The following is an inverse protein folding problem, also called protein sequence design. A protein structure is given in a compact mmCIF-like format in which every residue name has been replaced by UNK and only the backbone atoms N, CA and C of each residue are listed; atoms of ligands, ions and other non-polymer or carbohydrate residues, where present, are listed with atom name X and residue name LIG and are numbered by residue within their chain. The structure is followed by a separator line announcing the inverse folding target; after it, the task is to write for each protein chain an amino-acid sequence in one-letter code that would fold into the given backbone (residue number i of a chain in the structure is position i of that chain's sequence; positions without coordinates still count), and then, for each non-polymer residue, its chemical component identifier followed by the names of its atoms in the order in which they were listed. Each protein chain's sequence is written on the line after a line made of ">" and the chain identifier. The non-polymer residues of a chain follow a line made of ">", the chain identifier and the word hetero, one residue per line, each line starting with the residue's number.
data_IF_661577553191
#
_entry.id   IF_661577553191
#
_cell.length_a   1.000
_cell.length_b   1.000
_cell.length_c   1.000
_cell.angle_alpha   90.00
_cell.angle_beta   90.00
_cell.angle_gamma   90.00
#
_symmetry.space_group_name_H-M   'P 1'
#
loop_
_entity.id
_entity.type
_entity.pdbx_description
1 polymer ?
#
# COMPACT_ATOMS: atom_id res chain seq x y z
N UNK A 1 -40.67 6.67 13.39
CA UNK A 1 -39.61 6.24 12.24
C UNK A 1 -38.22 5.93 12.64
N UNK A 2 -37.80 4.97 13.17
CA UNK A 2 -36.53 5.22 13.75
C UNK A 2 -35.90 3.81 14.49
N UNK A 3 -36.34 2.55 15.17
CA UNK A 3 -36.39 1.47 15.37
C UNK A 3 -35.33 0.57 14.55
N UNK A 4 -35.51 0.44 13.52
CA UNK A 4 -34.92 -0.64 12.93
C UNK A 4 -33.66 -0.40 11.90
N UNK A 5 -33.27 1.02 12.04
CA UNK A 5 -31.60 1.24 11.71
C UNK A 5 -31.08 1.01 12.66
N UNK A 6 -31.30 1.07 14.13
CA UNK A 6 -30.57 0.92 15.48
C UNK A 6 -30.36 -0.87 15.33
N UNK A 7 -31.01 -1.27 15.28
CA UNK A 7 -31.16 -2.90 15.35
C UNK A 7 -30.11 -3.66 14.73
N UNK A 8 -29.85 -3.17 13.31
CA UNK A 8 -29.22 -3.82 12.49
C UNK A 8 -27.64 -3.41 12.55
N UNK A 9 -27.63 -2.02 13.34
CA UNK A 9 -26.08 -1.45 13.46
C UNK A 9 -25.72 -2.03 15.06
N UNK A 10 -26.55 -3.05 16.01
CA UNK A 10 -25.94 -3.42 17.12
C UNK A 10 -25.96 -4.86 16.83
N UNK A 11 -26.34 -5.80 15.80
CA UNK A 11 -26.30 -7.04 15.17
C UNK A 11 -25.10 -6.88 14.44
N UNK A 12 -24.62 -6.21 13.28
CA UNK A 12 -23.33 -5.99 12.78
C UNK A 12 -22.10 -5.70 13.83
N UNK A 13 -22.14 -4.97 14.96
CA UNK A 13 -21.09 -4.74 16.10
C UNK A 13 -21.14 -5.57 16.92
N UNK A 14 -22.26 -6.54 17.17
CA UNK A 14 -21.57 -8.07 18.00
C UNK A 14 -21.10 -9.33 17.22
N UNK A 15 -21.22 -8.85 15.68
CA UNK A 15 -20.69 -9.96 14.98
C UNK A 15 -19.13 -9.39 15.04
N UNK A 16 -19.11 -8.28 14.58
CA UNK A 16 -17.67 -8.04 14.36
C UNK A 16 -16.67 -7.85 15.89
N UNK A 17 -17.15 -7.72 16.81
CA UNK A 17 -16.81 -7.98 18.59
C UNK A 17 -16.31 -9.32 18.01
N UNK A 18 -17.51 -10.28 17.99
CA UNK A 18 -17.36 -11.50 18.33
C UNK A 18 -16.21 -12.40 17.16
N UNK A 19 -16.35 -11.75 16.24
CA UNK A 19 -14.82 -12.19 15.26
C UNK A 19 -13.93 -11.31 15.55
N UNK A 20 -13.69 -10.51 16.23
CA UNK A 20 -12.33 -9.33 16.20
C UNK A 20 -11.61 -10.61 17.64
N UNK A 21 -12.78 -10.47 19.01
CA UNK A 21 -12.48 -11.83 19.60
C UNK A 21 -11.97 -12.85 20.00
N UNK A 22 -12.75 -13.26 18.71
CA UNK A 22 -12.38 -14.82 17.72
C UNK A 22 -11.00 -14.94 17.52
N UNK A 23 -10.36 -14.06 16.57
CA UNK A 23 -9.19 -13.98 16.05
C UNK A 23 -8.05 -13.68 16.70
N UNK A 24 -8.72 -12.89 17.88
CA UNK A 24 -7.10 -12.03 18.97
C UNK A 24 -6.66 -13.91 20.07
N UNK A 25 -8.35 -14.29 20.29
CA UNK A 25 -7.91 -15.37 20.94
C UNK A 25 -6.72 -16.51 19.87
N UNK A 26 -7.03 -16.43 18.74
CA UNK A 26 -6.37 -17.99 17.92
C UNK A 26 -4.96 -16.76 17.58
N UNK A 27 -4.91 -15.67 17.43
CA UNK A 27 -3.53 -15.27 17.44
C UNK A 27 -2.88 -15.35 18.52
N UNK A 28 -3.31 -15.31 20.31
CA UNK A 28 -2.82 -15.74 21.66
C UNK A 28 -2.36 -17.02 21.14
N UNK A 29 -3.14 -18.50 20.72
CA UNK A 29 -2.45 -19.42 21.07
C UNK A 29 -2.07 -19.74 19.60
N UNK A 30 -1.86 -18.85 18.53
CA UNK A 30 -0.77 -19.65 17.51
C UNK A 30 1.13 -18.58 18.68
N UNK A 31 0.98 -18.10 19.23
CA UNK A 31 2.18 -17.82 20.21
C UNK A 31 1.90 -18.95 21.39
N UNK A 32 1.44 -19.62 21.27
CA UNK A 32 1.84 -20.55 22.53
C UNK A 32 1.32 -21.99 22.54
N UNK A 33 2.12 -22.97 21.26
CA UNK A 33 1.71 -24.19 20.95
C UNK A 33 1.17 -25.19 22.51
N UNK A 34 1.40 -24.75 23.56
CA UNK A 34 1.18 -25.66 24.74
C UNK A 34 -0.11 -25.43 25.12
N UNK A 35 -0.63 -24.07 24.77
CA UNK A 35 -1.92 -24.19 25.11
C UNK A 35 -3.16 -24.16 24.02
N UNK A 36 -2.59 -24.18 23.12
CA UNK A 36 -3.70 -24.86 22.19
C UNK A 36 -3.71 -25.92 22.11
N UNK A 37 -2.39 -27.08 22.33
CA UNK A 37 -2.70 -28.58 22.77
C UNK A 37 -3.80 -28.67 24.16
N UNK A 38 -3.78 -27.30 24.68
CA UNK A 38 -4.60 -28.29 25.69
C UNK A 38 -6.11 -27.92 25.43
N UNK A 39 -6.87 -27.31 24.35
CA UNK A 39 -7.81 -26.82 23.83
C UNK A 39 -8.47 -28.44 22.81
N UNK A 40 -7.15 -28.39 22.16
CA UNK A 40 -7.64 -30.03 20.87
C UNK A 40 -6.35 -30.83 21.86
N UNK A 41 -6.12 -31.73 21.79
CA UNK A 41 -5.06 -33.05 22.08
C UNK A 41 -4.15 -33.03 20.89
N UNK A 42 -5.12 -33.12 19.50
CA UNK A 42 -4.65 -33.54 18.21
C UNK A 42 -3.85 -31.73 17.27
N UNK A 43 -3.94 -31.42 18.26
CA UNK A 43 -3.39 -29.71 17.84
C UNK A 43 -1.49 -29.57 17.22
N UNK A 44 -1.01 -31.10 17.78
CA UNK A 44 0.10 -31.14 17.48
C UNK A 44 0.40 -32.27 16.15
N UNK A 45 -0.35 -32.22 15.41
CA UNK A 45 -0.80 -33.36 14.33
C UNK A 45 0.39 -32.60 13.12
N UNK A 46 1.05 -33.16 11.60
CA UNK A 46 1.18 -32.28 10.81
C UNK A 46 0.04 -32.19 9.96
N UNK A 47 -1.04 -32.31 10.07
CA UNK A 47 -2.22 -32.88 9.44
C UNK A 47 -2.80 -31.93 9.90
N UNK A 48 -2.77 -31.23 10.81
CA UNK A 48 -4.16 -30.79 11.83
C UNK A 48 -3.93 -29.26 11.10
N UNK A 49 -5.19 -28.59 10.41
CA UNK A 49 -5.32 -27.63 10.14
C UNK A 49 -6.82 -26.99 10.75
N UNK A 50 -6.69 -25.33 11.46
CA UNK A 50 -6.96 -24.90 12.29
C UNK A 50 -7.16 -23.09 11.78
N UNK A 51 -7.80 -22.36 13.14
CA UNK A 51 -7.39 -20.99 12.34
C UNK A 51 -6.32 -20.68 13.10
N UNK A 52 -6.03 -21.29 14.53
CA UNK A 52 -4.25 -21.07 15.19
C UNK A 52 -3.26 -21.54 14.35
N UNK A 53 -3.52 -22.57 13.41
CA UNK A 53 -2.27 -23.58 12.45
C UNK A 53 -2.54 -22.38 11.12
N UNK A 54 -3.37 -21.93 10.72
CA UNK A 54 -3.26 -20.92 9.78
C UNK A 54 -2.50 -19.66 9.89
N UNK A 55 -2.25 -19.41 11.29
CA UNK A 55 -2.44 -18.05 11.81
C UNK A 55 -0.61 -18.46 11.51
N UNK A 56 -0.11 -19.04 12.91
CA UNK A 56 1.28 -19.53 12.86
C UNK A 56 1.98 -19.85 11.36
N UNK A 57 1.42 -20.50 10.46
CA UNK A 57 2.02 -20.84 9.21
C UNK A 57 2.44 -19.66 8.25
N UNK A 58 1.01 -18.92 8.53
CA UNK A 58 0.71 -18.31 7.41
C UNK A 58 0.42 -18.29 6.36
N UNK A 59 -0.14 -19.69 5.86
CA UNK A 59 -0.50 -20.62 5.31
C UNK A 59 -2.48 -19.75 5.23
N UNK A 60 -2.50 -18.36 4.50
CA UNK A 60 -3.88 -18.04 3.76
C UNK A 60 -3.94 -18.52 2.48
N UNK A 61 -5.18 -18.54 1.58
CA UNK A 61 -5.47 -18.43 0.20
C UNK A 61 -5.46 -16.67 0.12
N UNK A 62 -4.16 -16.17 -0.51
CA UNK A 62 -4.04 -15.16 -0.86
C UNK A 62 -4.94 -15.00 -2.40
N UNK A 63 -6.17 -13.78 -1.71
CA UNK A 63 -7.10 -13.53 -3.41
C UNK A 63 -5.71 -12.94 -4.48
N UNK A 64 -6.14 -13.15 -5.69
CA UNK A 64 -4.72 -12.33 -6.38
C UNK A 64 -5.01 -10.79 -5.86
N UNK A 65 -3.80 -10.32 -5.71
CA UNK A 65 -3.43 -9.10 -5.65
C UNK A 65 -3.62 -7.94 -6.83
N UNK A 66 -4.36 -7.35 -6.39
CA UNK A 66 -4.65 -6.17 -7.40
C UNK A 66 -3.40 -5.69 -7.94
N UNK A 67 -2.88 -5.44 -9.12
CA UNK A 67 -1.96 -4.47 -9.48
C UNK A 67 -1.68 -3.12 -8.90
N UNK A 68 -0.22 -3.20 -8.17
CA UNK A 68 0.25 -2.15 -7.56
C UNK A 68 0.42 -1.08 -8.25
N UNK A 69 0.95 -1.00 -9.74
CA UNK A 69 0.85 -0.04 -10.71
C UNK A 69 0.12 -1.01 -12.11
N UNK A 70 -0.60 0.14 -12.16
CA UNK A 70 -1.25 0.33 -13.77
C UNK A 70 -0.40 1.10 -15.09
N UNK A 71 -0.82 0.19 -15.73
CA UNK A 71 -0.51 1.30 -17.19
C UNK A 71 -1.20 2.94 -17.26
N UNK A 72 -0.17 3.99 -17.35
CA UNK A 72 -0.14 5.40 -17.22
C UNK A 72 -1.74 5.47 -18.41
N UNK A 73 -2.73 5.53 -18.32
CA UNK A 73 -4.10 6.08 -18.76
C UNK A 73 -3.88 7.75 -20.09
N UNK A 74 -3.87 7.74 -20.89
CA UNK A 74 -3.26 8.68 -21.92
C UNK A 74 -4.49 9.63 -21.38
N UNK A 75 -3.82 10.91 -21.15
CA UNK A 75 -4.99 11.94 -20.27
C UNK A 75 -4.97 12.53 -21.84
N UNK A 76 -6.16 13.35 -22.06
CA UNK A 76 -6.67 13.77 -22.89
C UNK A 76 -5.86 15.25 -23.03
N UNK A 77 -4.80 15.26 -24.19
CA UNK A 77 -4.45 16.50 -24.38
C UNK A 77 -5.55 18.14 -24.77
N UNK A 78 -5.78 18.69 -23.50
CA UNK A 78 -6.38 19.46 -23.23
C UNK A 78 -5.06 20.93 -23.27
N UNK A 79 -4.45 21.27 -24.22
CA UNK A 79 -4.01 22.07 -24.35
C UNK A 79 -3.49 22.52 -25.54
N UNK A 80 -4.32 24.13 -26.65
CA UNK A 80 -4.22 24.44 -27.44
C UNK A 80 -2.44 25.47 -27.20
N UNK A 81 -1.42 24.75 -27.60
CA UNK A 81 -0.43 25.48 -27.38
C UNK A 81 -0.33 26.70 -28.25
N UNK A 82 -0.27 27.78 -27.40
CA UNK A 82 -0.43 28.97 -28.69
C UNK A 82 1.02 28.83 -29.55
N UNK A 83 0.61 28.99 -30.60
CA UNK A 83 1.96 29.08 -31.62
C UNK A 83 3.38 30.37 -31.36
N UNK A 84 4.20 30.12 -30.20
CA UNK A 84 4.77 30.88 -29.86
C UNK A 84 5.65 31.49 -31.45
N UNK A 85 5.49 32.88 -31.63
CA UNK A 85 6.52 33.41 -32.79
C UNK A 85 7.93 34.29 -32.32
N UNK A 86 8.76 33.44 -32.90
CA UNK A 86 10.10 33.56 -32.26
C UNK A 86 10.51 35.14 -33.13
N UNK A 87 10.90 35.92 -31.85
CA UNK A 87 11.23 37.02 -32.05
C UNK A 87 13.11 37.19 -31.80
N UNK A 88 13.38 37.46 -32.94
CA UNK A 88 15.34 37.79 -32.43
C UNK A 88 15.76 38.81 -31.49
N UNK A 89 15.65 38.70 -30.16
CA UNK A 89 16.30 39.30 -29.51
C UNK A 89 18.07 39.67 -29.54
N UNK A 90 18.59 40.86 -29.29
CA UNK A 90 19.94 40.98 -29.55
C UNK A 90 20.45 39.69 -28.43
N UNK A 91 21.71 39.21 -28.72
CA UNK A 91 22.63 38.39 -28.21
C UNK A 91 23.01 39.19 -27.27
N UNK A 92 22.90 38.80 -25.29
CA UNK A 92 23.09 39.67 -24.55
C UNK A 92 24.80 39.27 -23.76
N UNK A 93 25.41 38.56 -25.08
CA UNK A 93 26.48 38.12 -24.78
C UNK A 93 27.53 39.22 -25.25
N UNK A 94 27.24 40.46 -25.94
CA UNK A 94 28.62 41.17 -26.57
C UNK A 94 28.68 41.65 -25.34
N UNK A 95 28.50 41.91 -24.19
CA UNK A 95 29.37 42.25 -22.88
C UNK A 95 30.20 41.25 -22.40
N UNK A 96 29.35 39.64 -22.46
CA UNK A 96 30.46 38.68 -21.90
C UNK A 96 31.27 38.31 -22.45
N UNK A 97 32.48 38.84 -23.31
CA UNK A 97 33.27 38.37 -24.47
C UNK A 97 34.27 39.14 -23.81
N UNK A 98 34.86 39.78 -22.66
CA UNK A 98 35.53 40.03 -22.10
C UNK A 98 36.49 38.93 -20.98
N UNK A 99 35.33 38.03 -20.88
CA UNK A 99 35.93 36.55 -19.73
C UNK A 99 36.05 35.63 -20.46
N UNK A 100 36.31 35.77 -22.01
CA UNK A 100 36.57 34.34 -22.89
C UNK A 100 38.03 33.92 -23.24
N UNK A 101 38.74 34.84 -22.51
CA UNK A 101 39.82 35.09 -22.35
C UNK A 101 40.82 34.02 -21.10
N UNK A 102 41.41 32.95 -21.58
CA UNK A 102 41.91 32.05 -20.38
C UNK A 102 43.07 32.90 -19.87
N UNK A 103 43.69 33.05 -18.55
CA UNK A 103 44.53 33.57 -17.78
C UNK A 103 45.61 32.80 -18.87
N UNK A 104 46.61 33.74 -18.75
CA UNK A 104 47.71 33.01 -19.20
C UNK A 104 49.07 31.82 -18.77
N UNK A 105 49.18 30.87 -19.44
CA UNK A 105 49.89 29.92 -18.44
C UNK A 105 50.94 30.36 -18.50
N UNK A 106 51.71 30.50 -16.54
CA UNK A 106 52.73 31.08 -16.19
C UNK A 106 54.02 30.27 -16.39
N UNK A 107 55.21 30.74 -17.08
CA UNK A 107 56.18 29.64 -17.30
C UNK A 107 57.28 30.09 -16.25
#
# INVERSE_FOLDING_TARGET
>A
MSTFARSRNHGRACIAVCISAAFLCALALSASPQLHQRIHPDANRVEHNCAVTMIASGNYDYGAHSPLVSAPVPAHQFSEIPALTPCWVQSPFLGACIFEHAPPAHS
#
